data_IF_545669762578
#
_entry.id   IF_545669762578
#
_cell.length_a   1.000
_cell.length_b   1.000
_cell.length_c   1.000
_cell.angle_alpha   90.00
_cell.angle_beta   90.00
_cell.angle_gamma   90.00
#
_symmetry.space_group_name_H-M   'P 1'
#
loop_
_entity.id
_entity.type
_entity.pdbx_description
1 polymer ?
#
# COMPACT_ATOMS: atom_id res chain seq x y z
N UNK A 1 -44.38 -2.93 21.96
CA UNK A 1 -42.67 -3.28 21.83
C UNK A 1 -41.77 -3.30 20.63
N UNK A 2 -42.26 -3.80 19.61
CA UNK A 2 -41.43 -3.45 18.17
C UNK A 2 -41.50 -2.20 17.28
N UNK A 3 -42.58 -1.26 17.27
CA UNK A 3 -42.05 0.15 17.32
C UNK A 3 -40.90 0.78 17.82
N UNK A 4 -40.76 0.70 19.11
CA UNK A 4 -39.47 1.33 19.85
C UNK A 4 -38.01 0.69 19.41
N UNK A 5 -37.82 -0.72 19.36
CA UNK A 5 -36.90 -1.24 18.77
C UNK A 5 -36.74 -0.86 17.38
N UNK A 6 -37.95 -0.51 16.43
CA UNK A 6 -37.53 0.21 14.74
C UNK A 6 -37.24 1.40 15.22
N UNK A 7 -37.25 2.29 15.91
CA UNK A 7 -36.93 3.76 16.24
C UNK A 7 -35.70 3.78 16.66
N UNK A 8 -35.54 3.04 17.74
CA UNK A 8 -33.73 2.74 17.67
C UNK A 8 -32.71 2.20 17.32
N UNK A 9 -33.54 1.64 15.91
CA UNK A 9 -32.57 0.74 14.68
C UNK A 9 -32.41 2.23 13.85
N UNK A 10 -33.12 2.91 13.59
CA UNK A 10 -33.28 3.74 12.92
C UNK A 10 -32.67 5.57 13.08
N UNK A 11 -32.51 4.93 14.51
CA UNK A 11 -31.49 6.22 15.22
C UNK A 11 -30.36 5.80 15.09
N UNK A 12 -29.75 4.57 15.64
CA UNK A 12 -28.71 3.99 15.52
C UNK A 12 -28.29 4.27 14.05
N UNK A 13 -28.48 3.93 12.68
CA UNK A 13 -28.37 4.03 11.44
C UNK A 13 -28.04 5.25 11.28
N UNK A 14 -28.90 6.47 11.43
CA UNK A 14 -28.32 7.77 11.22
C UNK A 14 -27.22 8.39 11.61
N UNK A 15 -27.34 7.69 13.25
CA UNK A 15 -26.03 8.11 14.24
C UNK A 15 -24.36 7.54 13.31
N UNK A 16 -24.73 6.19 12.80
CA UNK A 16 -23.61 5.70 12.16
C UNK A 16 -23.36 6.59 11.06
N UNK A 17 -24.59 7.17 9.86
CA UNK A 17 -24.06 8.14 8.80
C UNK A 17 -23.53 9.10 9.55
N UNK A 18 -23.30 10.06 10.01
CA UNK A 18 -23.03 11.24 11.02
C UNK A 18 -22.00 10.80 11.23
N UNK A 19 -20.83 9.65 12.13
CA UNK A 19 -19.92 9.02 12.38
C UNK A 19 -19.46 7.98 11.50
N UNK A 20 -19.61 7.92 10.25
CA UNK A 20 -18.80 7.57 9.36
C UNK A 20 -17.36 8.34 8.80
N UNK A 21 -17.56 9.70 8.35
CA UNK A 21 -16.54 10.64 7.90
C UNK A 21 -15.57 10.92 8.93
N UNK A 22 -16.18 10.54 10.31
CA UNK A 22 -15.01 11.01 11.52
C UNK A 22 -14.14 9.63 11.85
N UNK A 23 -15.26 8.71 11.56
CA UNK A 23 -14.38 7.69 11.98
C UNK A 23 -13.36 6.94 10.71
N UNK A 24 -13.57 7.58 9.39
CA UNK A 24 -13.11 7.64 8.22
C UNK A 24 -11.59 8.38 8.59
N UNK A 25 -11.69 9.54 8.70
CA UNK A 25 -10.45 9.97 8.90
C UNK A 25 -9.61 9.92 10.35
N UNK A 26 -10.42 9.87 10.81
CA UNK A 26 -9.65 8.87 12.36
C UNK A 26 -9.13 7.37 12.34
N UNK A 27 -10.06 6.23 12.97
CA UNK A 27 -9.33 5.07 12.75
C UNK A 27 -8.97 4.46 11.83
N UNK A 28 -10.33 4.79 10.89
CA UNK A 28 -9.98 4.41 9.71
C UNK A 28 -8.94 4.44 8.92
N UNK A 29 -8.35 5.70 9.19
CA UNK A 29 -6.76 6.25 8.68
C UNK A 29 -5.79 5.80 9.13
N UNK A 30 -5.82 5.08 10.21
CA UNK A 30 -4.88 4.90 11.24
C UNK A 30 -4.45 3.21 10.33
N UNK A 31 -5.70 2.48 10.21
CA UNK A 31 -5.70 1.30 10.05
C UNK A 31 -5.24 0.85 8.30
N UNK A 32 -5.74 1.85 7.61
CA UNK A 32 -5.72 1.72 6.27
C UNK A 32 -3.67 1.90 5.88
N UNK A 33 -3.44 3.10 6.74
CA UNK A 33 -2.70 3.85 7.18
C UNK A 33 -1.39 2.80 7.10
N UNK A 34 -1.61 1.59 8.86
CA UNK A 34 -0.96 0.27 8.83
C UNK A 34 -1.15 -0.68 7.75
N UNK A 35 -1.95 -1.10 7.04
CA UNK A 35 -2.79 -1.84 6.00
C UNK A 35 -1.59 -2.05 4.82
N UNK A 36 -1.43 -0.30 4.24
CA UNK A 36 -0.60 0.45 3.47
C UNK A 36 0.97 -0.25 3.99
N UNK A 37 1.71 -0.03 4.91
CA UNK A 37 2.60 -0.13 5.53
C UNK A 37 3.32 -2.08 5.72
N UNK A 38 2.30 -2.32 5.68
CA UNK A 38 1.73 -4.03 6.22
C UNK A 38 2.25 -4.36 3.95
N UNK A 39 1.64 -3.73 3.40
CA UNK A 39 1.89 -4.08 1.85
C UNK A 39 3.17 -3.56 1.13
N UNK A 40 3.62 -2.89 1.59
CA UNK A 40 5.12 -2.07 1.42
C UNK A 40 6.16 -2.92 2.01
N UNK A 41 6.03 -4.00 2.97
CA UNK A 41 7.10 -4.89 4.03
C UNK A 41 6.60 -5.70 2.79
N UNK A 42 5.70 -6.32 2.30
CA UNK A 42 5.37 -7.78 1.53
C UNK A 42 5.93 -7.15 0.04
N UNK A 43 5.99 -6.07 -0.38
CA UNK A 43 6.37 -5.80 -1.59
C UNK A 43 7.44 -6.01 -1.71
N UNK A 44 8.79 -5.29 0.09
CA UNK A 44 10.04 -5.73 0.02
C UNK A 44 10.43 -7.02 0.30
N UNK A 45 9.66 -8.06 0.86
CA UNK A 45 10.03 -9.27 0.90
C UNK A 45 10.25 -10.17 -0.58
N UNK A 46 9.25 -9.71 -1.22
CA UNK A 46 9.00 -10.71 -2.55
C UNK A 46 10.23 -9.94 -3.27
N UNK A 47 10.67 -8.75 -3.34
CA UNK A 47 11.52 -8.12 -4.50
C UNK A 47 12.88 -7.88 -4.10
N UNK A 48 13.16 -7.71 -2.67
CA UNK A 48 14.47 -7.99 -1.90
C UNK A 48 15.45 -7.14 -2.25
N UNK A 49 15.20 -5.88 -2.78
CA UNK A 49 16.42 -5.19 -3.37
C UNK A 49 17.45 -5.12 -2.36
N UNK A 50 17.19 -4.50 -1.12
CA UNK A 50 18.23 -5.01 -0.23
C UNK A 50 19.38 -6.02 0.02
N UNK A 51 18.63 -6.86 0.17
CA UNK A 51 19.67 -8.14 0.00
C UNK A 51 20.46 -8.06 -1.24
N UNK A 52 19.80 -8.01 -2.39
CA UNK A 52 20.60 -8.25 -3.50
C UNK A 52 22.28 -6.94 -3.68
N UNK A 53 21.58 -5.87 -2.45
CA UNK A 53 22.94 -4.44 -2.99
C UNK A 53 23.94 -5.44 -2.16
N UNK A 54 23.78 -5.77 -0.67
CA UNK A 54 24.59 -6.69 0.38
C UNK A 54 25.17 -7.81 -0.22
N UNK A 55 24.58 -8.69 -1.49
CA UNK A 55 25.54 -9.11 -2.06
C UNK A 55 26.37 -9.03 -3.65
N UNK A 56 26.29 -7.85 -4.29
CA UNK A 56 26.31 -7.68 -4.98
C UNK A 56 27.82 -7.98 -5.76
N UNK A 57 28.86 -8.05 -4.96
CA UNK A 57 30.64 -8.88 -4.89
C UNK A 57 30.45 -10.27 -4.40
N UNK A 58 29.19 -10.75 -4.68
CA UNK A 58 29.02 -12.33 -4.05
C UNK A 58 29.31 -13.13 -5.42
N UNK A 59 30.06 -14.19 -5.96
CA UNK A 59 30.19 -14.40 -7.36
C UNK A 59 28.88 -15.44 -7.50
N UNK A 60 28.18 -15.58 -8.40
CA UNK A 60 27.31 -16.13 -8.64
C UNK A 60 27.39 -17.81 -9.25
N UNK A 61 28.65 -17.74 -10.17
CA UNK A 61 28.79 -19.30 -10.53
C UNK A 61 29.52 -19.84 -9.54
N UNK A 62 30.44 -19.42 -8.24
CA UNK A 62 31.51 -20.40 -7.46
C UNK A 62 33.05 -20.22 -8.35
N UNK A 63 33.18 -19.79 -9.85
CA UNK A 63 34.01 -19.61 -10.60
C UNK A 63 35.36 -18.55 -9.55
N UNK A 64 36.01 -18.55 -9.18
CA UNK A 64 36.71 -17.17 -9.00
C UNK A 64 37.30 -16.31 -10.05
N UNK A 65 37.78 -16.92 -11.70
CA UNK A 65 37.71 -16.12 -12.40
C UNK A 65 37.85 -14.70 -12.60
N UNK A 66 38.26 -13.92 -12.82
CA UNK A 66 38.16 -12.20 -13.19
C UNK A 66 36.94 -11.72 -13.82
N UNK A 67 37.27 -12.66 -14.94
CA UNK A 67 35.92 -12.33 -16.28
C UNK A 67 34.49 -12.33 -15.87
N UNK A 68 34.35 -13.66 -14.71
CA UNK A 68 33.30 -14.28 -14.03
C UNK A 68 32.69 -13.36 -13.30
N UNK A 69 33.53 -13.07 -12.57
CA UNK A 69 33.49 -11.74 -11.19
C UNK A 69 32.84 -10.51 -12.14
N UNK A 70 33.36 -10.13 -12.90
CA UNK A 70 32.64 -8.89 -13.45
C UNK A 70 31.40 -9.24 -14.16
N UNK A 71 31.22 -10.00 -14.81
CA UNK A 71 29.75 -10.69 -15.57
C UNK A 71 28.96 -10.62 -14.20
N UNK A 72 29.17 -11.54 -13.18
CA UNK A 72 28.07 -11.83 -11.92
C UNK A 72 27.96 -10.01 -11.04
N UNK A 73 28.79 -9.31 -11.25
CA UNK A 73 28.51 -7.91 -10.61
C UNK A 73 27.46 -7.33 -11.75
N UNK A 74 27.96 -7.24 -13.09
CA UNK A 74 26.99 -6.65 -14.34
C UNK A 74 25.20 -7.41 -13.76
N UNK A 75 25.39 -8.32 -14.07
CA UNK A 75 23.96 -9.02 -13.72
C UNK A 75 23.49 -8.39 -12.60
N UNK A 76 23.78 -8.86 -11.32
CA UNK A 76 23.27 -8.31 -10.02
C UNK A 76 22.88 -7.27 -9.75
N UNK A 77 23.60 -6.19 -10.87
CA UNK A 77 23.47 -4.73 -11.39
C UNK A 77 22.25 -4.15 -11.82
N UNK A 78 21.92 -5.14 -12.59
CA UNK A 78 21.06 -4.77 -13.66
C UNK A 78 19.35 -5.40 -12.54
N UNK A 79 19.67 -6.65 -12.18
CA UNK A 79 18.95 -7.63 -11.37
C UNK A 79 18.40 -6.03 -9.98
N UNK A 80 19.40 -5.66 -9.31
CA UNK A 80 18.81 -4.23 -8.30
C UNK A 80 18.10 -3.49 -9.34
N UNK A 81 18.32 -2.40 -10.17
CA UNK A 81 18.13 -1.53 -10.81
C UNK A 81 16.40 -2.16 -11.06
N UNK A 82 16.35 -3.21 -12.15
CA UNK A 82 15.23 -3.38 -12.08
C UNK A 82 13.76 -4.10 -11.11
N UNK A 83 14.73 -4.93 -9.83
CA UNK A 83 13.73 -4.91 -8.59
C UNK A 83 13.47 -3.39 -8.46
N UNK A 84 14.49 -2.99 -7.88
CA UNK A 84 13.88 -1.29 -7.21
C UNK A 84 13.06 -0.44 -7.91
N UNK A 85 13.23 -0.66 -9.60
CA UNK A 85 11.95 0.22 -10.25
C UNK A 85 10.77 -0.72 -10.16
N UNK A 86 10.72 -2.47 -9.84
CA UNK A 86 8.96 -2.59 -9.30
C UNK A 86 9.14 -2.47 -8.28
N UNK A 87 9.35 -2.41 -7.37
CA UNK A 87 9.32 -2.08 -6.17
C UNK A 87 8.81 -0.33 -5.72
N UNK A 88 9.57 0.45 -6.51
CA UNK A 88 8.63 2.22 -6.53
C UNK A 88 7.55 2.01 -7.30
N UNK A 89 7.34 1.18 -8.36
CA UNK A 89 6.03 1.00 -8.85
C UNK A 89 4.92 0.67 -7.69
N UNK A 90 4.98 -0.64 -7.43
CA UNK A 90 4.88 -1.05 -5.97
C UNK A 90 4.10 -0.32 -4.96
N UNK A 91 5.36 0.56 -4.46
CA UNK A 91 4.70 1.63 -3.72
C UNK A 91 4.02 2.66 -4.40
N UNK A 92 4.14 3.04 -5.46
CA UNK A 92 3.05 4.42 -5.86
C UNK A 92 1.83 3.48 -6.36
N UNK A 93 1.52 2.23 -6.54
CA UNK A 93 0.34 1.78 -6.75
C UNK A 93 -0.20 1.66 -5.13
N UNK A 94 0.68 1.55 -4.23
CA UNK A 94 0.12 1.12 -3.09
C UNK A 94 -0.96 2.46 -2.69
N UNK A 95 0.01 3.80 -2.57
CA UNK A 95 -0.13 5.19 -2.39
C UNK A 95 -1.46 5.79 -3.06
N UNK A 96 -0.86 5.49 -4.46
CA UNK A 96 -2.62 5.58 -5.06
C UNK A 96 -3.50 5.43 -4.93
N UNK A 97 -3.98 4.27 -4.13
CA UNK A 97 -5.03 3.53 -4.03
C UNK A 97 -5.27 4.26 -2.66
N UNK A 98 -4.60 4.26 -1.48
CA UNK A 98 -4.78 4.93 -0.32
C UNK A 98 -5.25 6.68 -0.48
N UNK A 99 -4.83 6.98 -1.58
CA UNK A 99 -5.23 8.77 -1.53
C UNK A 99 -6.42 8.43 -2.29
N UNK A 100 -6.65 7.72 -3.56
CA UNK A 100 -8.16 7.59 -4.11
C UNK A 100 -9.37 7.36 -2.28
N UNK A 101 -8.54 6.13 -1.52
CA UNK A 101 -9.29 5.72 -0.59
C UNK A 101 -9.72 6.59 0.16
N UNK A 102 -8.56 7.32 0.55
CA UNK A 102 -8.76 9.08 0.88
C UNK A 102 -9.69 10.24 0.94
N UNK A 103 -9.72 10.69 -0.58
CA UNK A 103 -9.96 11.35 -1.32
C UNK A 103 -11.65 10.70 -1.35
N UNK A 104 -12.33 9.53 -1.55
CA UNK A 104 -13.64 8.79 -1.67
C UNK A 104 -14.70 9.55 -0.50
N UNK A 105 -14.49 9.60 0.44
CA UNK A 105 -15.99 10.63 1.32
C UNK A 105 -16.05 11.83 0.70
N UNK A 106 -15.02 13.12 0.29
CA UNK A 106 -14.79 13.96 0.12
C UNK A 106 -15.70 14.44 -1.53
N UNK A 107 -14.92 13.43 -2.25
CA UNK A 107 -15.78 13.13 -3.37
C UNK A 107 -17.55 12.80 -3.81
N UNK A 108 -17.70 11.85 -2.58
CA UNK A 108 -19.32 11.49 -2.33
C UNK A 108 -20.04 12.37 -2.07
N UNK A 109 -19.42 13.40 -0.99
CA UNK A 109 -19.91 14.60 -0.11
C UNK A 109 -20.19 15.73 -1.35
N UNK A 110 -18.89 16.28 -2.43
CA UNK A 110 -19.50 16.60 -3.80
C UNK A 110 -20.01 16.28 -4.78
N UNK A 111 -20.53 14.64 -5.16
CA UNK A 111 -21.32 14.45 -5.78
C UNK A 111 -22.44 14.59 -5.13
N UNK A 112 -22.90 14.38 -3.94
CA UNK A 112 -23.95 14.66 -3.28
C UNK A 112 -24.82 16.55 -3.47
N UNK A 113 -23.88 16.96 -3.31
CA UNK A 113 -23.86 18.86 -3.63
C UNK A 113 -24.21 19.16 -4.91
N UNK A 114 -23.85 18.38 -6.36
CA UNK A 114 -23.53 18.81 -7.05
C UNK A 114 -24.99 18.14 -7.53
N UNK A 115 -25.62 17.15 -7.39
CA UNK A 115 -26.57 16.23 -7.78
C UNK A 115 -27.75 17.22 -7.43
N UNK A 116 -28.15 17.67 -5.90
CA UNK A 116 -29.08 18.43 -5.73
C UNK A 116 -29.05 20.09 -6.12
#
# INVERSE_FOLDING_TARGET
>A
MWIMILQKIALDFLLHIVYFPLWWYTGGLKKAGLYCFDLLLLGNDYLAPDVWVKNIFVPMFGQTDWQGRLVSIFIRFVNIILRTFAFILWTAVVLMIFAVWLAWPVFIVYLIFNLL
#
